data_IF_222415039102
#
_entry.id   IF_222415039102
#
_cell.length_a   1.000
_cell.length_b   1.000
_cell.length_c   1.000
_cell.angle_alpha   90.00
_cell.angle_beta   90.00
_cell.angle_gamma   90.00
#
_symmetry.space_group_name_H-M   'P 1'
#
loop_
_entity.id
_entity.type
_entity.pdbx_description
1 polymer ?
#
# COMPACT_ATOMS: atom_id res chain seq x y z
N UNK A 1 31.96 -8.22 28.22
CA UNK A 1 31.46 -6.68 28.56
C UNK A 1 29.94 -6.89 27.78
N UNK A 2 28.81 -6.73 28.56
CA UNK A 2 27.25 -7.32 28.02
C UNK A 2 27.20 -5.42 27.62
N UNK A 3 26.67 -4.90 26.05
CA UNK A 3 26.27 -3.98 25.63
C UNK A 3 24.74 -4.32 25.77
N UNK A 4 23.94 -3.60 26.71
CA UNK A 4 22.60 -3.23 26.60
C UNK A 4 22.28 -2.61 25.86
N UNK A 5 21.45 -2.49 24.88
CA UNK A 5 20.31 -1.81 23.76
C UNK A 5 19.26 -1.25 24.53
N UNK A 6 19.25 -0.04 24.85
CA UNK A 6 18.06 0.64 25.36
C UNK A 6 17.04 0.77 24.12
N UNK A 7 16.09 0.26 23.86
CA UNK A 7 14.95 0.36 23.31
C UNK A 7 14.00 1.57 24.07
N UNK A 8 14.18 2.67 23.68
CA UNK A 8 13.49 3.90 24.01
C UNK A 8 12.07 3.87 23.76
N UNK A 9 11.10 3.02 24.27
CA UNK A 9 9.75 3.13 24.18
C UNK A 9 8.94 4.52 24.37
N UNK A 10 9.13 5.00 22.75
CA UNK A 10 7.82 5.90 23.32
C UNK A 10 6.61 6.12 23.14
N UNK A 11 5.78 7.01 24.24
CA UNK A 11 4.58 6.53 24.69
C UNK A 11 3.86 7.63 24.18
N UNK A 12 3.60 7.30 23.07
CA UNK A 12 2.32 7.95 22.59
C UNK A 12 0.99 8.10 23.14
N UNK A 13 0.51 9.12 23.87
CA UNK A 13 -0.65 9.86 24.84
C UNK A 13 -1.81 9.60 23.75
N UNK A 14 -2.48 8.90 23.40
CA UNK A 14 -3.41 8.79 22.44
C UNK A 14 -4.43 9.62 23.67
N UNK A 15 -5.01 10.91 23.49
CA UNK A 15 -5.98 11.72 23.82
C UNK A 15 -7.64 11.40 22.79
N UNK A 16 -8.17 10.23 23.96
CA UNK A 16 -9.42 10.03 23.07
C UNK A 16 -10.35 10.52 22.27
N UNK A 17 -10.54 10.30 21.62
CA UNK A 17 -11.74 10.88 20.64
C UNK A 17 -12.27 9.35 20.13
N UNK A 18 -13.42 9.07 20.87
CA UNK A 18 -14.31 8.13 20.37
C UNK A 18 -13.86 6.87 20.00
N UNK A 19 -13.79 6.20 20.78
CA UNK A 19 -13.45 4.78 19.87
C UNK A 19 -14.83 3.91 19.44
N UNK A 20 -15.12 4.22 18.54
CA UNK A 20 -15.51 3.16 17.24
C UNK A 20 -14.67 1.90 16.84
N UNK A 21 -15.11 0.61 17.16
CA UNK A 21 -14.00 -0.37 16.62
C UNK A 21 -13.98 -0.37 15.10
N UNK A 22 -12.71 0.07 15.00
CA UNK A 22 -12.31 -0.36 13.32
C UNK A 22 -12.73 -1.52 13.36
N UNK A 23 -13.92 -2.33 12.81
CA UNK A 23 -14.01 -3.91 12.33
C UNK A 23 -12.81 -4.17 11.53
N UNK A 24 -11.62 -4.98 11.70
CA UNK A 24 -10.68 -5.26 11.10
C UNK A 24 -11.28 -5.99 10.30
N UNK A 25 -12.20 -5.67 9.11
CA UNK A 25 -12.32 -5.82 7.56
C UNK A 25 -10.81 -6.53 7.57
N UNK A 26 -10.27 -7.34 7.22
CA UNK A 26 -8.72 -7.86 6.60
C UNK A 26 -8.89 -7.29 5.35
N UNK A 27 -7.44 -7.61 4.87
CA UNK A 27 -6.93 -7.10 3.36
C UNK A 27 -8.11 -7.26 2.45
N UNK A 28 -9.15 -7.59 2.65
CA UNK A 28 -10.30 -7.39 1.34
C UNK A 28 -10.71 -6.08 1.20
N UNK A 29 -10.79 -5.08 2.87
CA UNK A 29 -11.35 -3.70 2.20
C UNK A 29 -10.51 -2.78 2.21
N UNK A 30 -8.79 -2.90 2.09
CA UNK A 30 -8.10 -2.53 1.54
C UNK A 30 -7.81 -2.54 -0.12
N UNK A 31 -8.64 -4.09 -0.42
CA UNK A 31 -8.36 -4.43 -2.09
C UNK A 31 -9.30 -3.85 -2.91
N UNK A 32 -10.53 -3.64 -2.05
CA UNK A 32 -11.51 -2.48 -2.42
C UNK A 32 -11.48 -1.23 -2.78
N UNK A 33 -10.88 -0.50 -2.38
CA UNK A 33 -10.48 0.39 -1.91
C UNK A 33 -9.33 0.75 -3.14
N UNK A 34 -8.27 -0.43 -3.59
CA UNK A 34 -7.27 0.16 -4.31
C UNK A 34 -7.93 -0.46 -5.71
N UNK A 35 -9.11 -1.29 -5.74
CA UNK A 35 -9.50 -1.46 -7.21
C UNK A 35 -10.18 -0.59 -7.51
N UNK A 36 -11.10 0.08 -6.78
CA UNK A 36 -11.56 1.47 -7.07
C UNK A 36 -10.64 2.23 -7.94
N UNK A 37 -9.62 2.65 -7.13
CA UNK A 37 -8.30 3.18 -7.68
C UNK A 37 -7.73 3.02 -8.95
N UNK A 38 -7.24 1.28 -9.21
CA UNK A 38 -7.20 0.80 -10.24
C UNK A 38 -8.01 0.76 -11.75
N UNK A 39 -9.19 0.72 -10.80
CA UNK A 39 -10.59 1.09 -12.14
C UNK A 39 -10.23 2.70 -12.61
N UNK A 40 -10.15 3.26 -11.54
CA UNK A 40 -10.11 4.83 -12.65
C UNK A 40 -8.93 5.45 -12.98
N UNK A 41 -7.85 4.98 -12.23
CA UNK A 41 -6.23 5.31 -13.42
C UNK A 41 -6.53 4.77 -15.04
N UNK A 42 -7.16 3.44 -15.48
CA UNK A 42 -7.14 2.64 -16.66
C UNK A 42 -7.90 3.65 -17.32
N UNK A 43 -9.20 4.84 -17.07
CA UNK A 43 -10.73 5.78 -17.66
C UNK A 43 -9.72 6.84 -17.70
N UNK A 44 -8.64 7.23 -17.36
CA UNK A 44 -8.15 8.79 -16.86
C UNK A 44 -7.61 9.08 -18.02
N UNK A 45 -7.64 8.40 -19.21
CA UNK A 45 -7.11 9.17 -20.69
C UNK A 45 -8.25 9.25 -21.41
N UNK A 46 -9.31 9.42 -21.18
CA UNK A 46 -10.06 9.78 -22.16
C UNK A 46 -11.25 10.93 -21.70
N UNK A 47 -11.21 12.05 -20.99
CA UNK A 47 -12.13 12.95 -20.27
C UNK A 47 -11.51 14.42 -20.45
N UNK A 48 -11.71 15.10 -21.62
CA UNK A 48 -11.68 16.82 -21.61
C UNK A 48 -11.30 17.76 -19.91
N UNK A 49 -11.39 17.12 -19.28
CA UNK A 49 -10.96 18.45 -18.31
C UNK A 49 -9.83 19.45 -18.93
N UNK A 50 -9.92 20.37 -18.25
CA UNK A 50 -9.08 21.54 -18.99
C UNK A 50 -7.77 21.35 -17.92
N UNK A 51 -6.52 20.71 -18.68
CA UNK A 51 -6.04 20.63 -18.06
C UNK A 51 -4.83 22.12 -17.89
N UNK A 52 -4.19 22.11 -16.60
CA UNK A 52 -3.45 23.56 -16.44
C UNK A 52 -1.87 22.87 -16.22
N UNK A 53 -1.01 23.73 -17.22
CA UNK A 53 0.59 23.05 -17.33
C UNK A 53 1.34 24.34 -15.82
N UNK A 54 2.17 23.75 -15.06
CA UNK A 54 2.50 24.76 -13.93
C UNK A 54 3.60 25.02 -14.35
N UNK A 55 4.39 26.08 -13.83
CA UNK A 55 5.75 26.26 -14.13
C UNK A 55 7.03 25.02 -13.73
N UNK A 56 6.21 24.54 -12.82
CA UNK A 56 7.50 23.05 -11.66
C UNK A 56 7.34 21.76 -12.45
N UNK A 57 6.84 21.50 -13.47
CA UNK A 57 6.25 20.72 -14.53
C UNK A 57 5.11 20.14 -14.19
N UNK A 58 4.27 20.20 -13.33
CA UNK A 58 3.08 19.43 -13.01
C UNK A 58 1.88 20.03 -14.03
N UNK A 59 0.89 18.61 -13.96
CA UNK A 59 -0.33 18.69 -15.17
C UNK A 59 -1.37 18.70 -14.45
N UNK A 60 -2.53 19.73 -13.78
CA UNK A 60 -3.23 19.47 -13.15
C UNK A 60 -4.50 19.74 -13.89
N UNK A 61 -5.39 18.25 -13.12
CA UNK A 61 -7.15 18.74 -14.02
C UNK A 61 -8.12 18.62 -12.98
N UNK A 62 -9.21 18.92 -13.04
CA UNK A 62 -10.15 18.59 -11.74
C UNK A 62 -10.89 16.67 -11.64
N UNK A 63 -11.06 16.88 -10.90
CA UNK A 63 -11.56 15.37 -10.14
C UNK A 63 -13.14 15.64 -10.91
N UNK A 64 -13.35 16.36 -11.61
CA UNK A 64 -14.45 16.44 -11.96
C UNK A 64 -15.46 14.90 -12.49
N UNK A 65 -15.71 14.71 -12.18
CA UNK A 65 -17.06 13.02 -12.97
C UNK A 65 -16.76 11.75 -12.39
N UNK A 66 -15.97 11.38 -11.39
CA UNK A 66 -15.98 10.34 -11.01
C UNK A 66 -16.07 9.77 -9.40
N UNK A 67 -16.72 10.91 -8.72
CA UNK A 67 -17.39 10.40 -7.53
C UNK A 67 -18.34 11.36 -6.78
N UNK A 68 -19.57 10.29 -7.13
CA UNK A 68 -20.91 11.17 -6.39
C UNK A 68 -21.02 10.28 -5.56
N UNK A 69 -20.58 9.13 -5.09
CA UNK A 69 -20.45 7.87 -3.78
C UNK A 69 -19.12 9.56 -2.99
N UNK A 70 -19.94 10.02 -2.77
CA UNK A 70 -19.71 10.60 -0.98
C UNK A 70 -20.20 9.60 -0.43
N UNK A 71 -19.66 8.41 -0.05
CA UNK A 71 -19.89 8.10 1.49
C UNK A 71 -19.72 8.77 2.39
N UNK A 72 -20.59 9.06 3.00
CA UNK A 72 -21.44 10.22 4.21
C UNK A 72 -20.52 9.24 5.46
N UNK A 73 -19.44 9.45 5.75
CA UNK A 73 -18.78 8.67 6.71
C UNK A 73 -19.50 9.82 8.24
N UNK A 74 -20.61 10.25 8.65
CA UNK A 74 -21.13 10.78 9.71
C UNK A 74 -20.78 11.30 10.37
N UNK A 75 -20.05 12.47 10.49
CA UNK A 75 -19.83 13.75 11.20
C UNK A 75 -19.96 14.89 10.82
N UNK A 76 -20.69 15.83 10.85
CA UNK A 76 -20.90 16.96 10.26
C UNK A 76 -20.62 17.32 8.26
N UNK A 77 -21.49 17.34 7.63
CA UNK A 77 -21.54 17.94 6.58
C UNK A 77 -20.00 18.87 6.34
N UNK A 78 -19.23 18.05 5.55
CA UNK A 78 -17.88 18.81 5.09
C UNK A 78 -17.68 18.45 3.19
N UNK A 79 -17.43 20.05 3.29
CA UNK A 79 -17.35 20.49 1.75
C UNK A 79 -15.90 19.23 1.30
N UNK A 80 -15.48 19.32 0.18
CA UNK A 80 -14.30 18.47 -0.58
C UNK A 80 -14.20 19.57 -1.72
N UNK A 81 -12.91 18.90 -2.19
CA UNK A 81 -12.42 19.45 -3.16
C UNK A 81 -10.99 18.62 -3.48
N UNK A 82 -11.19 18.26 -5.13
CA UNK A 82 -10.33 17.90 -5.50
C UNK A 82 -9.45 18.18 -6.61
N UNK A 83 -8.12 17.55 -6.95
CA UNK A 83 -7.76 17.94 -8.10
C UNK A 83 -6.62 16.45 -8.25
N UNK A 84 -6.35 16.01 -9.87
CA UNK A 84 -5.80 15.21 -10.02
C UNK A 84 -4.35 15.89 -10.51
N UNK A 85 -3.03 16.00 -10.14
CA UNK A 85 -1.45 16.42 -10.75
C UNK A 85 -0.92 15.26 -11.20
N UNK A 86 -0.36 15.37 -12.05
CA UNK A 86 0.46 14.58 -12.92
C UNK A 86 1.63 14.79 -13.16
N UNK A 87 2.97 14.30 -13.47
CA UNK A 87 4.17 14.47 -13.73
C UNK A 87 5.25 13.76 -14.05
N UNK A 88 6.40 13.64 -15.16
CA UNK A 88 6.79 12.81 -15.33
C UNK A 88 7.91 12.95 -15.09
N UNK A 89 9.27 12.63 -14.09
CA UNK A 89 10.60 13.23 -13.68
C UNK A 89 11.35 11.49 -14.66
N UNK A 90 12.63 11.88 -14.68
CA UNK A 90 13.58 10.83 -14.73
C UNK A 90 13.46 9.96 -14.09
N UNK A 91 14.52 8.61 -14.26
CA UNK A 91 14.45 7.47 -13.16
C UNK A 91 15.73 8.19 -12.36
N UNK A 92 14.89 8.29 -10.96
CA UNK A 92 16.12 8.62 -9.86
C UNK A 92 17.02 7.43 -9.82
N UNK A 93 17.67 7.35 -8.83
CA UNK A 93 18.98 6.10 -8.34
C UNK A 93 17.71 5.67 -6.93
N UNK A 94 17.14 6.54 -6.43
CA UNK A 94 16.10 5.85 -5.30
C UNK A 94 14.88 6.89 -5.54
N UNK A 95 13.91 6.22 -5.21
CA UNK A 95 12.69 7.20 -5.27
C UNK A 95 12.03 7.08 -3.48
N UNK A 96 12.51 8.47 -3.10
CA UNK A 96 11.46 8.41 -1.77
C UNK A 96 10.29 8.82 -1.81
N UNK A 97 9.36 8.19 -1.36
CA UNK A 97 7.83 8.96 -1.25
C UNK A 97 7.32 8.80 0.06
N UNK A 98 7.06 10.29 0.71
CA UNK A 98 5.92 9.99 2.05
C UNK A 98 4.75 10.86 2.15
N UNK A 99 3.61 10.58 2.47
CA UNK A 99 2.53 11.18 2.47
C UNK A 99 2.25 10.84 4.27
N UNK A 100 1.20 12.21 4.76
CA UNK A 100 0.59 12.05 5.92
C UNK A 100 -0.55 11.76 6.16
N UNK A 101 -1.51 11.35 5.12
CA UNK A 101 -2.56 11.14 4.75
C UNK A 101 -2.68 10.74 2.91
N UNK A 102 -2.91 9.39 3.13
CA UNK A 102 -2.96 8.45 1.94
C UNK A 102 -2.02 7.92 1.23
N UNK A 103 -3.17 7.00 0.34
CA UNK A 103 -2.26 5.98 0.32
C UNK A 103 -1.09 5.63 -0.82
N UNK A 104 0.19 4.94 -1.06
CA UNK A 104 1.25 5.03 -2.12
C UNK A 104 1.25 3.47 -3.24
N UNK A 105 0.84 3.37 -4.21
CA UNK A 105 0.68 2.58 -5.02
C UNK A 105 2.03 2.98 -6.11
N UNK A 106 2.57 1.85 -6.32
CA UNK A 106 4.07 1.97 -7.15
C UNK A 106 4.17 0.23 -8.08
N UNK A 107 4.04 0.38 -9.06
CA UNK A 107 4.18 -0.23 -10.32
C UNK A 107 5.08 -0.30 -11.07
N UNK A 108 6.03 -1.02 -11.23
CA UNK A 108 6.91 -1.55 -11.86
C UNK A 108 7.11 -1.68 -13.25
N UNK A 109 6.99 -0.87 -14.48
CA UNK A 109 6.87 -1.19 -15.95
C UNK A 109 8.00 -1.51 -16.70
N UNK A 110 7.59 -1.68 -18.25
CA UNK A 110 8.69 -1.23 -18.96
C UNK A 110 9.09 0.01 -20.02
N UNK A 111 9.63 0.87 -18.66
CA UNK A 111 9.41 2.40 -19.09
C UNK A 111 11.06 2.72 -18.58
N UNK A 112 11.47 3.76 -18.67
CA UNK A 112 12.64 4.44 -18.16
C UNK A 112 12.64 5.97 -17.43
N UNK A 113 11.26 6.05 -17.36
CA UNK A 113 10.69 7.41 -16.65
C UNK A 113 9.97 6.85 -15.22
N UNK A 114 9.66 7.94 -14.05
CA UNK A 114 8.83 7.73 -13.67
C UNK A 114 7.44 8.62 -13.77
N UNK A 115 6.70 8.34 -13.95
CA UNK A 115 5.10 9.12 -13.98
C UNK A 115 4.55 8.95 -12.88
N UNK A 116 4.32 10.11 -12.00
CA UNK A 116 3.60 10.27 -11.04
C UNK A 116 2.22 11.06 -11.18
N UNK A 117 1.13 9.78 -10.73
CA UNK A 117 -0.23 10.59 -10.35
C UNK A 117 -0.65 10.89 -9.38
N UNK A 118 -0.65 11.78 -7.99
CA UNK A 118 -1.14 12.47 -7.44
C UNK A 118 -2.73 12.74 -7.61
N UNK A 119 -3.53 12.54 -6.37
CA UNK A 119 -4.97 12.59 -6.46
C UNK A 119 -4.54 13.35 -5.00
N UNK A 120 -4.78 14.64 -4.87
CA UNK A 120 -5.00 15.87 -4.18
C UNK A 120 -6.18 15.90 -3.80
N UNK A 121 -6.86 15.72 -2.50
CA UNK A 121 -8.35 16.19 -1.64
C UNK A 121 -8.05 16.65 -0.75
N UNK A 122 -8.85 17.69 -0.55
CA UNK A 122 -9.59 18.62 0.91
C UNK A 122 -10.47 18.57 1.33
N UNK A 123 -10.63 18.74 2.49
CA UNK A 123 -12.24 19.16 3.16
C UNK A 123 -12.25 20.07 3.75
N UNK A 124 -13.00 20.76 3.80
CA UNK A 124 -13.64 22.03 5.20
C UNK A 124 -14.95 22.16 5.90
N UNK A 125 -15.53 23.23 6.45
CA UNK A 125 -16.97 23.27 6.22
C UNK A 125 -17.61 23.86 5.27
N UNK A 126 -16.58 24.63 4.27
CA UNK A 126 -17.08 24.91 3.34
C UNK A 126 -16.56 24.40 1.76
N UNK A 127 -16.93 24.51 0.99
CA UNK A 127 -16.73 24.71 -0.68
C UNK A 127 -15.34 25.85 -1.00
N UNK A 128 -15.41 26.50 -0.14
CA UNK A 128 -14.62 27.96 -0.68
C UNK A 128 -13.15 27.27 0.66
N UNK A 129 -13.05 27.26 1.41
CA UNK A 129 -11.73 26.82 2.60
C UNK A 129 -11.52 25.30 2.05
N UNK A 130 -12.31 24.41 1.35
CA UNK A 130 -11.72 23.12 0.88
C UNK A 130 -10.54 23.73 -0.40
N UNK A 131 -11.38 24.69 -1.46
CA UNK A 131 -10.72 25.23 -2.51
C UNK A 131 -9.34 26.03 -1.90
N UNK A 132 -9.00 26.71 -0.95
CA UNK A 132 -7.99 27.48 -0.37
C UNK A 132 -7.25 26.71 0.13
N UNK A 133 -7.69 25.68 0.78
CA UNK A 133 -6.63 24.14 1.25
C UNK A 133 -6.05 23.64 -0.12
N UNK A 134 -6.53 23.26 -0.95
CA UNK A 134 -6.29 22.62 -2.10
C UNK A 134 -5.06 23.60 -2.92
N UNK A 135 -5.60 24.80 -2.98
CA UNK A 135 -4.09 25.40 -3.21
C UNK A 135 -2.82 25.67 -2.61
N UNK A 136 -3.17 25.60 -1.37
CA UNK A 136 -1.86 25.41 -0.07
C UNK A 136 -0.79 24.69 -0.64
N UNK A 137 -1.73 23.39 -1.10
CA UNK A 137 -0.49 22.06 -1.03
C UNK A 137 0.26 22.11 -2.45
N UNK A 138 1.62 21.74 -1.68
CA UNK A 138 2.37 21.55 -2.59
C UNK A 138 3.25 20.62 -2.59
N UNK A 139 3.47 20.15 -3.80
CA UNK A 139 4.24 18.27 -3.82
C UNK A 139 5.64 18.63 -4.10
N UNK A 140 6.72 18.63 -3.37
CA UNK A 140 8.17 18.53 -3.57
C UNK A 140 8.53 17.14 -4.73
N UNK A 141 9.11 17.50 -5.96
CA UNK A 141 9.89 16.16 -6.34
C UNK A 141 11.17 16.23 -7.00
N UNK A 142 11.91 16.81 -5.80
CA UNK A 142 13.46 16.85 -6.72
C UNK A 142 14.19 16.11 -6.10
N UNK A 143 15.21 15.35 -7.13
CA UNK A 143 16.08 14.13 -6.40
C UNK A 143 15.54 12.51 -6.83
N UNK A 144 14.08 12.81 -6.99
CA UNK A 144 13.41 11.24 -6.60
C UNK A 144 12.75 11.41 -5.52
N UNK A 145 12.98 12.27 -4.38
CA UNK A 145 12.00 12.79 -3.48
C UNK A 145 10.32 12.85 -4.05
N UNK A 146 9.52 12.75 -3.57
CA UNK A 146 8.21 12.82 -3.77
C UNK A 146 7.16 13.02 -2.53
N UNK A 147 7.24 14.48 -1.78
CA UNK A 147 6.80 14.82 -0.72
C UNK A 147 5.96 15.86 -0.54
N UNK A 148 4.80 15.62 0.27
CA UNK A 148 3.63 16.31 0.45
C UNK A 148 4.43 17.56 1.28
N UNK A 149 3.79 18.93 1.22
CA UNK A 149 3.89 19.65 2.28
C UNK A 149 2.88 21.10 1.90
N UNK A 150 1.86 21.10 2.86
CA UNK A 150 0.65 21.71 3.16
C UNK A 150 0.53 22.18 4.29
N UNK A 151 -0.74 22.68 4.83
CA UNK A 151 -0.76 23.25 5.97
C UNK A 151 -1.23 22.50 7.49
N UNK A 152 -1.34 23.13 8.26
CA UNK A 152 -1.47 21.64 9.31
C UNK A 152 -2.52 22.36 10.23
N UNK A 153 -3.28 21.16 10.50
CA UNK A 153 -4.74 21.42 11.07
C UNK A 153 -4.58 20.77 12.06
N UNK A 154 -5.10 22.08 13.45
CA UNK A 154 -4.90 21.63 14.60
C UNK A 154 -6.60 21.26 14.97
N UNK A 155 -7.48 21.25 14.56
CA UNK A 155 -8.88 20.77 14.86
C UNK A 155 -9.76 19.89 13.56
N UNK A 156 -9.87 18.70 13.73
CA UNK A 156 -10.74 17.63 12.74
C UNK A 156 -11.38 17.93 11.57
N UNK A 157 -11.60 18.92 11.88
CA UNK A 157 -12.86 19.84 10.73
C UNK A 157 -11.89 20.63 9.29
N UNK A 158 -10.83 20.46 8.89
CA UNK A 158 -10.04 20.38 8.11
C UNK A 158 -8.70 19.56 8.52
N UNK A 159 -8.60 19.80 6.58
CA UNK A 159 -7.52 18.55 6.36
C UNK A 159 -7.28 17.78 5.03
N UNK A 160 -6.49 17.94 4.10
CA UNK A 160 -5.64 17.44 3.37
C UNK A 160 -5.47 16.05 3.28
N UNK A 161 -5.52 14.86 2.12
CA UNK A 161 -4.71 13.40 1.58
C UNK A 161 -4.31 13.56 0.35
N UNK A 162 -3.35 12.75 -0.07
CA UNK A 162 -3.11 12.53 -1.30
C UNK A 162 -2.42 11.03 -1.37
N UNK A 163 -3.04 10.68 -2.51
CA UNK A 163 -3.09 9.23 -2.70
C UNK A 163 -2.54 9.25 -4.11
N UNK A 164 -1.02 8.51 -4.47
CA UNK A 164 -0.12 8.31 -5.20
C UNK A 164 -0.41 7.11 -5.71
N UNK A 165 -0.43 7.34 -7.57
CA UNK A 165 0.21 6.10 -8.26
C UNK A 165 1.19 6.31 -8.60
N UNK A 166 2.25 5.41 -8.84
CA UNK A 166 3.63 6.23 -9.42
C UNK A 166 3.88 5.19 -10.34
N UNK A 167 4.17 4.98 -11.48
CA UNK A 167 4.48 4.10 -12.58
C UNK A 167 6.05 4.08 -12.76
N UNK A 168 6.76 3.04 -12.79
CA UNK A 168 8.12 2.76 -12.42
C UNK A 168 8.91 2.21 -13.29
N UNK A 169 10.21 2.24 -13.79
CA UNK A 169 10.40 1.02 -13.77
C UNK A 169 10.92 -0.05 -13.35
N UNK A 170 10.85 -1.45 -13.66
CA UNK A 170 10.75 -2.17 -12.99
C UNK A 170 12.28 -2.42 -11.69
N UNK A 171 13.21 -2.07 -12.43
CA UNK A 171 14.64 -2.14 -11.52
C UNK A 171 14.85 -0.45 -11.32
N UNK A 172 14.15 -0.48 -9.81
CA UNK A 172 14.00 1.03 -8.75
C UNK A 172 14.35 0.24 -7.50
N UNK A 173 15.06 1.21 -6.80
CA UNK A 173 15.26 1.35 -5.18
C UNK A 173 14.40 2.11 -4.48
N UNK A 174 13.51 2.20 -3.99
CA UNK A 174 12.31 2.63 -2.94
C UNK A 174 12.26 3.01 -1.74
N UNK A 175 11.69 4.12 -1.33
CA UNK A 175 11.64 4.27 0.42
C UNK A 175 10.16 4.66 0.19
N UNK A 176 8.98 4.29 0.67
CA UNK A 176 8.41 4.35 0.92
C UNK A 176 7.25 4.67 2.35
N UNK A 177 6.73 5.60 3.02
CA UNK A 177 6.35 6.11 4.39
C UNK A 177 4.92 6.49 4.04
N UNK A 178 3.95 6.47 4.74
CA UNK A 178 2.60 6.84 5.28
C UNK A 178 2.69 6.92 6.14
N UNK A 179 1.69 7.95 7.03
CA UNK A 179 0.85 7.94 8.41
C UNK A 179 -0.20 7.18 8.40
N UNK A 180 -0.96 7.59 7.41
CA UNK A 180 -2.30 7.31 7.79
C UNK A 180 -3.21 6.71 6.15
N UNK A 181 -2.53 5.46 5.63
CA UNK A 181 -2.72 5.04 4.19
C UNK A 181 -2.16 3.72 4.12
N UNK A 182 -2.31 2.76 2.97
CA UNK A 182 -1.69 1.74 2.53
C UNK A 182 -0.61 1.87 1.73
N UNK A 183 0.41 0.76 1.24
CA UNK A 183 1.16 0.91 0.59
C UNK A 183 1.20 -0.63 -0.41
N UNK A 184 1.15 0.01 -1.96
CA UNK A 184 1.33 -1.21 -2.19
C UNK A 184 2.38 -0.99 -3.70
N UNK A 185 3.24 -2.48 -3.72
CA UNK A 185 4.63 -2.38 -4.33
C UNK A 185 4.02 -3.71 -5.39
N UNK A 186 4.38 -3.41 -6.50
CA UNK A 186 3.83 -4.48 -7.38
C UNK A 186 4.98 -4.43 -8.62
N UNK A 187 5.56 -5.68 -8.85
CA UNK A 187 6.31 -5.98 -10.21
C UNK A 187 7.55 -4.90 -10.12
N UNK A 188 8.34 -4.79 -8.80
CA UNK A 188 9.43 -4.05 -8.92
C UNK A 188 10.94 -5.00 -8.25
N UNK A 189 12.04 -4.61 -8.63
CA UNK A 189 13.46 -5.06 -8.21
C UNK A 189 13.98 -4.28 -7.74
N UNK A 190 14.55 -4.22 -6.81
CA UNK A 190 15.54 -3.26 -6.06
C UNK A 190 16.09 -3.40 -4.56
N UNK A 191 16.39 -2.58 -3.88
CA UNK A 191 16.31 -2.25 -2.69
C UNK A 191 15.00 -1.19 -2.27
N UNK A 192 14.07 -2.35 -1.96
CA UNK A 192 12.60 -1.78 -1.32
C UNK A 192 12.26 -1.43 0.09
N UNK A 193 11.77 -0.27 0.68
CA UNK A 193 11.70 -0.32 1.85
C UNK A 193 9.89 0.34 2.08
N UNK A 194 9.60 -0.28 2.84
CA UNK A 194 8.07 0.45 3.16
C UNK A 194 7.94 0.93 4.80
N UNK A 195 7.35 1.46 5.61
CA UNK A 195 6.45 1.91 6.68
C UNK A 195 5.45 2.53 6.59
N UNK A 196 4.62 2.08 7.48
CA UNK A 196 2.86 2.55 7.65
C UNK A 196 2.78 2.34 8.54
N UNK A 197 2.15 3.38 9.24
CA UNK A 197 1.27 3.43 10.92
C UNK A 197 -0.38 2.84 10.83
N UNK A 198 -0.80 3.27 10.11
CA UNK A 198 -2.54 2.72 10.13
C UNK A 198 -2.57 2.85 8.46
N UNK A 199 -2.67 1.50 7.88
CA UNK A 199 -2.68 0.72 6.37
C UNK A 199 -1.94 -0.62 6.62
N UNK A 200 -2.79 -0.89 5.37
CA UNK A 200 -2.48 -2.66 4.99
C UNK A 200 -1.30 -2.49 3.65
N UNK A 201 -0.36 -3.34 3.86
CA UNK A 201 0.34 -3.30 3.02
C UNK A 201 0.33 -4.85 1.96
N UNK A 202 0.49 -4.30 0.33
CA UNK A 202 0.25 -5.59 -0.44
C UNK A 202 1.37 -5.23 -1.14
N UNK A 203 2.31 -6.60 -1.22
CA UNK A 203 3.40 -6.68 -2.08
C UNK A 203 2.99 -7.88 -2.77
N UNK A 204 3.34 -7.18 -4.38
CA UNK A 204 2.84 -8.54 -5.68
C UNK A 204 4.09 -8.57 -6.29
N UNK A 205 4.97 -9.62 -6.70
CA UNK A 205 5.76 -9.83 -7.56
C UNK A 205 7.21 -8.88 -7.92
N UNK A 206 7.47 -9.16 -6.18
CA UNK A 206 8.83 -8.73 -6.20
C UNK A 206 10.11 -9.43 -6.14
N UNK A 207 11.30 -8.26 -6.26
CA UNK A 207 12.32 -9.32 -5.96
C UNK A 207 13.43 -8.22 -5.18
N UNK A 208 14.68 -8.70 -5.36
CA UNK A 208 15.48 -8.09 -4.84
C UNK A 208 15.89 -7.91 -3.16
N UNK A 209 16.00 -7.05 -2.24
CA UNK A 209 16.28 -6.53 -1.03
C UNK A 209 14.86 -5.98 -0.61
N UNK A 210 13.82 -6.85 -0.09
CA UNK A 210 12.23 -6.09 0.19
C UNK A 210 12.52 -5.82 1.71
N UNK A 211 12.27 -5.05 2.87
CA UNK A 211 11.63 -4.72 4.10
C UNK A 211 10.98 -3.25 4.22
N UNK A 212 10.25 -3.64 5.63
CA UNK A 212 9.42 -3.07 5.92
C UNK A 212 8.51 -3.57 7.28
N UNK A 213 7.54 -2.46 7.56
CA UNK A 213 6.69 -2.73 8.35
C UNK A 213 5.57 -1.85 8.41
N UNK A 214 4.53 -2.54 9.15
CA UNK A 214 3.19 -1.61 9.54
C UNK A 214 2.91 -1.91 10.63
N UNK A 215 2.14 -0.75 11.60
CA UNK A 215 1.64 -0.86 12.90
C UNK A 215 0.07 -1.74 12.94
N UNK A 216 -0.71 -0.84 12.32
CA UNK A 216 -2.19 -0.76 12.15
C UNK A 216 -2.79 -1.47 10.87
N UNK A 217 -2.50 -2.69 10.38
CA UNK A 217 -2.51 -3.10 8.74
C UNK A 217 -2.36 -4.64 8.79
N UNK A 218 -2.55 -5.04 8.01
CA UNK A 218 -2.35 -5.84 7.52
C UNK A 218 -0.93 -6.22 6.07
N UNK A 219 -0.55 -7.12 6.23
CA UNK A 219 0.34 -7.47 4.95
C UNK A 219 -0.37 -8.67 4.41
N UNK A 220 0.05 -8.42 2.57
CA UNK A 220 -0.83 -9.66 1.58
C UNK A 220 0.39 -9.44 0.72
N UNK A 221 1.06 -11.08 0.80
CA UNK A 221 2.11 -11.42 0.19
C UNK A 221 2.04 -12.01 -0.93
N UNK A 222 2.31 -11.60 -2.54
CA UNK A 222 2.52 -12.68 -3.18
C UNK A 222 3.25 -13.23 -3.91
N UNK A 223 4.17 -14.19 -3.74
CA UNK A 223 5.01 -14.49 -4.49
C UNK A 223 5.02 -14.79 -6.15
N UNK A 224 6.27 -14.33 -6.93
CA UNK A 224 6.21 -14.91 -8.29
C UNK A 224 7.31 -15.91 -8.77
N UNK A 225 7.07 -16.29 -9.99
CA UNK A 225 8.25 -17.30 -10.59
C UNK A 225 8.66 -18.87 -9.68
N UNK A 226 9.37 -19.27 -9.62
CA UNK A 226 9.78 -20.37 -8.83
C UNK A 226 11.13 -19.86 -7.82
N UNK A 227 11.33 -18.79 -7.52
CA UNK A 227 11.79 -18.40 -6.21
C UNK A 227 12.27 -17.27 -6.26
N UNK A 228 13.29 -16.43 -5.30
CA UNK A 228 13.01 -15.24 -4.94
C UNK A 228 14.48 -14.49 -5.65
N UNK A 229 14.14 -13.62 -6.69
CA UNK A 229 15.76 -13.24 -7.10
C UNK A 229 16.10 -11.97 -6.27
N UNK A 230 16.95 -11.94 -5.33
CA UNK A 230 17.93 -11.64 -4.74
C UNK A 230 17.96 -11.89 -3.70
N UNK A 231 18.09 -10.75 -2.43
CA UNK A 231 19.03 -11.03 -0.74
C UNK A 231 17.65 -11.67 -0.43
N UNK A 232 16.42 -10.92 -0.55
CA UNK A 232 14.92 -11.98 0.63
C UNK A 232 13.98 -10.78 0.68
N UNK A 233 12.85 -11.53 1.75
CA UNK A 233 11.69 -10.52 1.83
C UNK A 233 11.83 -10.28 3.54
N UNK A 234 12.01 -8.88 4.02
CA UNK A 234 11.44 -8.86 6.06
C UNK A 234 9.75 -8.19 5.60
N UNK A 235 9.10 -8.33 5.96
CA UNK A 235 8.08 -7.55 6.57
C UNK A 235 7.41 -7.86 7.86
N UNK A 236 7.16 -6.91 8.35
CA UNK A 236 6.84 -7.29 10.20
C UNK A 236 4.99 -6.07 10.27
N UNK A 237 4.06 -7.25 10.68
CA UNK A 237 3.03 -6.28 11.55
C UNK A 237 3.16 -6.24 13.03
N UNK A 238 2.42 -5.31 13.53
CA UNK A 238 2.23 -5.25 14.74
C UNK A 238 0.59 -5.91 15.36
N UNK A 239 -0.54 -5.20 14.50
CA UNK A 239 -1.80 -5.43 14.58
C UNK A 239 -2.30 -5.72 13.31
N UNK A 240 -2.46 -6.72 12.64
CA UNK A 240 -2.97 -7.42 11.63
C UNK A 240 -2.27 -8.52 11.26
N UNK A 241 -3.41 -9.43 10.26
CA UNK A 241 -2.69 -10.99 10.03
C UNK A 241 -1.65 -10.49 8.81
N UNK A 242 -1.06 -11.82 7.94
CA UNK A 242 -0.53 -11.99 7.11
C UNK A 242 -0.94 -13.06 6.34
N UNK A 243 -1.15 -12.23 5.58
CA UNK A 243 -1.27 -13.57 4.22
C UNK A 243 -0.20 -13.58 3.00
N UNK A 244 0.09 -15.19 3.21
CA UNK A 244 1.76 -15.61 2.20
C UNK A 244 1.20 -16.17 1.06
N UNK A 245 1.05 -15.42 -0.43
CA UNK A 245 0.38 -16.34 -1.31
C UNK A 245 1.63 -17.29 -1.88
N UNK A 246 2.09 -18.20 -2.32
CA UNK A 246 3.46 -18.81 -2.57
C UNK A 246 2.95 -19.67 -4.02
N UNK A 247 3.65 -19.51 -4.68
CA UNK A 247 3.42 -20.27 -6.37
C UNK A 247 3.72 -21.98 -6.31
N UNK A 248 3.51 -22.57 -6.90
CA UNK A 248 3.81 -23.77 -6.95
C UNK A 248 5.26 -24.39 -6.94
N UNK A 249 5.57 -25.24 -6.99
CA UNK A 249 7.25 -25.03 -7.00
C UNK A 249 7.93 -24.11 -6.26
N UNK A 250 7.87 -23.25 -5.83
CA UNK A 250 8.80 -22.28 -5.31
C UNK A 250 9.81 -22.73 -3.79
N UNK A 251 10.93 -22.12 -4.35
CA UNK A 251 12.14 -22.58 -3.88
C UNK A 251 12.43 -20.99 -2.70
N UNK A 252 12.39 -21.45 -0.99
CA UNK A 252 13.01 -20.30 -0.81
C UNK A 252 13.08 -20.69 1.17
N UNK A 253 13.89 -20.32 2.08
CA UNK A 253 13.68 -20.00 3.46
C UNK A 253 12.66 -19.95 3.69
N UNK A 254 11.41 -20.04 4.46
CA UNK A 254 10.54 -19.89 4.85
C UNK A 254 10.71 -19.32 6.28
N UNK A 255 10.59 -18.34 6.75
CA UNK A 255 10.15 -18.04 8.26
C UNK A 255 8.83 -17.23 8.67
N UNK A 256 8.35 -17.50 9.62
CA UNK A 256 6.91 -17.08 9.73
C UNK A 256 6.59 -16.88 10.90
N UNK A 257 5.63 -15.89 11.93
CA UNK A 257 5.51 -16.38 13.17
C UNK A 257 4.38 -15.37 13.33
N UNK A 258 3.63 -15.39 14.88
CA UNK A 258 3.20 -14.77 15.73
C UNK A 258 3.28 -14.93 16.85
N UNK A 259 2.76 -13.69 18.17
CA UNK A 259 3.12 -13.53 19.50
C UNK A 259 1.61 -14.13 19.61
N UNK A 260 0.39 -13.60 19.19
CA UNK A 260 -0.71 -13.59 19.53
C UNK A 260 -1.41 -14.09 18.27
N UNK A 261 -1.71 -15.34 17.86
CA UNK A 261 -3.01 -15.72 16.52
C UNK A 261 -2.11 -17.16 16.20
N UNK A 262 -2.39 -17.60 15.46
CA UNK A 262 -2.06 -18.90 14.97
C UNK A 262 -1.73 -18.97 13.25
N UNK A 263 -1.18 -19.84 12.76
CA UNK A 263 -0.07 -19.88 11.79
C UNK A 263 -1.11 -21.26 11.20
N UNK A 264 -1.71 -20.53 10.03
CA UNK A 264 -2.84 -21.79 8.90
C UNK A 264 -1.98 -22.07 7.77
N UNK A 265 -1.95 -23.08 7.05
CA UNK A 265 -1.00 -23.36 6.02
C UNK A 265 -1.88 -24.32 5.28
N UNK A 266 -2.51 -24.08 3.99
CA UNK A 266 -3.17 -24.42 3.24
C UNK A 266 -2.55 -25.32 2.06
N UNK A 267 -0.99 -25.85 2.44
CA UNK A 267 -0.64 -26.75 1.40
C UNK A 267 -0.01 -27.83 2.20
N UNK A 268 0.54 -29.23 1.70
CA UNK A 268 1.66 -29.89 2.85
C UNK A 268 3.06 -29.24 2.13
N UNK A 269 3.54 -29.02 3.50
CA UNK A 269 4.74 -28.71 4.32
C UNK A 269 5.12 -29.79 5.11
N UNK A 270 6.54 -30.22 5.32
CA UNK A 270 7.31 -30.81 6.22
C UNK A 270 7.83 -29.65 7.18
N UNK A 271 7.57 -29.93 7.77
CA UNK A 271 8.01 -29.25 9.38
C UNK A 271 8.79 -29.81 10.24
N UNK A 272 9.48 -29.58 11.21
CA UNK A 272 10.19 -30.46 12.34
C UNK A 272 9.76 -29.46 13.47
N UNK A 273 8.85 -29.80 14.19
CA UNK A 273 8.71 -29.46 15.92
C UNK A 273 6.68 -29.02 15.51
N UNK A 274 7.02 -28.05 16.70
CA UNK A 274 5.05 -27.11 16.44
C UNK A 274 4.94 -26.50 15.92
N UNK A 275 4.26 -25.92 15.06
CA UNK A 275 4.24 -24.92 14.05
C UNK A 275 3.04 -23.74 14.55
N UNK A 276 2.52 -24.25 15.89
CA UNK A 276 1.35 -23.12 16.46
C UNK A 276 1.49 -21.53 16.27
N UNK A 277 3.35 -20.84 16.85
CA UNK A 277 3.27 -19.78 17.14
C UNK A 277 4.66 -19.45 16.15
N UNK A 278 5.47 -20.54 15.19
CA UNK A 278 6.57 -19.92 14.40
C UNK A 278 6.58 -21.34 13.44
N UNK A 279 7.29 -21.01 12.45
CA UNK A 279 7.58 -21.82 11.10
C UNK A 279 8.93 -21.41 10.88
N UNK A 280 9.40 -22.03 10.80
CA UNK A 280 11.28 -21.94 9.81
C UNK A 280 11.36 -23.22 9.20
N UNK A 281 11.30 -23.11 8.07
CA UNK A 281 11.62 -24.26 7.03
C UNK A 281 11.98 -23.46 5.59
N UNK A 282 12.97 -25.05 4.70
CA UNK A 282 12.68 -24.70 3.72
C UNK A 282 11.58 -25.52 2.18
N UNK A 283 11.04 -24.66 1.69
CA UNK A 283 10.16 -25.15 0.78
C UNK A 283 11.34 -24.84 -0.59
N UNK A 284 10.72 -26.40 -1.07
CA UNK A 284 11.61 -26.82 -2.84
C UNK A 284 12.92 -27.13 -2.46
N UNK A 285 14.06 -26.21 -3.07
CA UNK A 285 15.04 -26.40 -3.11
C UNK A 285 15.84 -25.69 -2.06
N UNK A 286 15.16 -24.38 -0.95
CA UNK A 286 15.94 -24.09 -0.40
C UNK A 286 15.63 -22.54 -1.05
N UNK A 287 16.86 -21.00 -0.84
CA UNK A 287 16.93 -20.07 -0.92
C UNK A 287 16.97 -18.86 -0.29
N UNK A 288 16.74 -18.36 -0.70
CA UNK A 288 16.61 -16.75 0.22
C UNK A 288 15.59 -16.65 0.71
N UNK A 289 15.80 -15.91 2.31
CA UNK A 289 14.71 -15.67 3.44
C UNK A 289 13.38 -14.75 3.01
N UNK A 290 12.60 -15.40 3.17
CA UNK A 290 11.19 -14.85 2.98
C UNK A 290 10.76 -15.18 4.30
N UNK A 291 10.87 -13.57 4.99
CA UNK A 291 10.45 -13.65 6.54
C UNK A 291 9.34 -12.40 6.73
N UNK A 292 8.45 -12.91 7.34
CA UNK A 292 6.92 -12.48 7.23
C UNK A 292 6.44 -12.72 9.09
N UNK A 293 6.30 -11.78 10.03
CA UNK A 293 5.83 -12.19 11.29
C UNK A 293 4.96 -10.99 11.84
N UNK A 294 4.01 -11.71 12.39
CA UNK A 294 2.97 -10.22 13.23
C UNK A 294 2.86 -10.51 14.70
N UNK A 295 2.52 -9.27 15.47
CA UNK A 295 3.12 -9.57 17.14
C UNK A 295 1.10 -10.17 17.47
N UNK A 296 0.15 -9.73 16.65
CA UNK A 296 -1.25 -9.48 17.10
C UNK A 296 -2.14 -9.75 15.90
N UNK A 297 -1.95 -11.05 15.36
CA UNK A 297 -2.86 -11.33 14.03
C UNK A 297 -2.71 -12.82 13.72
N UNK A 298 -3.28 -13.38 12.87
CA UNK A 298 -3.07 -14.82 12.32
C UNK A 298 -2.03 -14.48 11.18
N UNK A 299 -1.07 -15.85 10.86
CA UNK A 299 -0.18 -15.92 9.49
C UNK A 299 -0.96 -17.13 8.77
N UNK A 300 -1.17 -16.86 7.42
CA UNK A 300 -2.25 -17.55 6.37
C UNK A 300 -1.24 -17.98 5.09
N UNK A 301 -0.70 -19.42 5.00
CA UNK A 301 -0.23 -19.69 3.94
C UNK A 301 -0.56 -20.26 3.15
N UNK A 302 -0.61 -19.49 1.70
CA UNK A 302 -1.68 -20.29 0.74
C UNK A 302 -1.09 -20.64 -0.75
N UNK A 303 -1.28 -21.78 -1.34
CA UNK A 303 -0.75 -22.32 -2.22
C UNK A 303 -0.96 -21.95 -3.42
N UNK A 304 -0.96 -21.89 -4.58
CA UNK A 304 -1.34 -21.67 -5.85
C UNK A 304 -0.82 -19.86 -6.84
N UNK A 305 -1.22 -19.88 -7.89
CA UNK A 305 -0.95 -18.45 -8.63
C UNK A 305 -2.17 -17.93 -8.17
N UNK A 306 -1.76 -16.50 -8.03
CA UNK A 306 -2.24 -15.27 -7.71
C UNK A 306 -3.15 -14.75 -9.10
N UNK A 307 -3.94 -15.93 -9.66
CA UNK A 307 -4.78 -15.48 -11.06
C UNK A 307 -5.36 -14.02 -10.41
N UNK A 308 -5.18 -12.81 -10.87
CA UNK A 308 -5.95 -11.59 -10.44
C UNK A 308 -8.00 -12.21 -10.92
N UNK A 309 -8.75 -12.05 -10.02
CA UNK A 309 -9.93 -12.58 -10.50
C UNK A 309 -10.63 -11.61 -11.19
N UNK A 310 -10.62 -11.63 -12.60
CA UNK A 310 -11.70 -11.19 -13.49
C UNK A 310 -12.66 -12.21 -12.76
N UNK A 311 -13.66 -12.08 -12.20
CA UNK A 311 -14.60 -12.46 -12.23
C UNK A 311 -15.33 -12.41 -13.73
N UNK A 312 -15.61 -13.63 -14.53
CA UNK A 312 -16.48 -12.89 -15.86
C UNK A 312 -17.84 -13.91 -14.96
N UNK A 313 -18.62 -13.30 -14.49
CA UNK A 313 -20.05 -13.89 -14.49
C UNK A 313 -20.68 -14.39 -15.72
N UNK A 314 -20.51 -15.33 -16.54
CA UNK A 314 -21.40 -15.70 -17.22
C UNK A 314 -22.76 -16.01 -16.69
N UNK A 315 -23.61 -15.26 -16.97
CA UNK A 315 -24.87 -15.78 -16.97
C UNK A 315 -25.11 -17.17 -17.67
N UNK A 316 -26.08 -18.05 -16.73
CA UNK A 316 -26.51 -19.21 -17.41
C UNK A 316 -28.05 -18.69 -18.23
N UNK A 317 -28.18 -18.83 -19.20
CA UNK A 317 -29.55 -19.15 -19.63
C UNK A 317 -30.16 -20.10 -20.08
N UNK A 318 -31.74 -20.54 -19.30
CA UNK A 318 -32.17 -21.29 -18.97
C UNK A 318 -33.00 -21.55 -20.28
N UNK A 319 -33.09 -22.11 -21.03
CA UNK A 319 -33.75 -22.67 -21.94
C UNK A 319 -35.09 -23.54 -21.11
N UNK A 320 -36.55 -23.06 -21.31
CA UNK A 320 -37.26 -23.96 -21.29
C UNK A 320 -37.64 -23.99 -22.54
N UNK A 321 -37.73 -25.37 -23.34
CA UNK A 321 -38.62 -25.89 -24.08
C UNK A 321 -40.07 -27.03 -23.68
#
# INVERSE_FOLDING_TARGET
MRRFAIFAAVLIVIVGIGSQPWNAGGASGWRGFLNSFRAHAKHADQRDGRAIATSDGWVIRDCSGQDKDHTNWGWGHQEHACEVRTITIAKPDKLDVSSMNGGIHVVGEDRQDVHVEARVEAWANSASEAADILREIQIETSGGAIHDNGPNFHLGHQGYGINYVIHAPRQLSAELKTLNGGIELEHLNGDLKFDTTNGGVDLVDLAGDVRGSTVNGGLDISLSGDKWNGKGLQAETTNGGITLNIPDHYSAHLETGTVNGGIEVNFPITVQGDIKHHLATDIGGGGPTIHAETTNGGVTLSHGSSTGGDGDSSGGENSES
#
